data_IF_852028614153
#
_entry.id   IF_852028614153
#
_cell.length_a   1.000
_cell.length_b   1.000
_cell.length_c   1.000
_cell.angle_alpha   90.00
_cell.angle_beta   90.00
_cell.angle_gamma   90.00
#
_symmetry.space_group_name_H-M   'P 1'
#
loop_
_entity.id
_entity.type
_entity.pdbx_description
1 polymer ?
#
# COMPACT_ATOMS: atom_id res chain seq x y z
N UNK A 1 -3.57 16.11 -2.34
CA UNK A 1 -3.13 15.17 -1.24
C UNK A 1 -2.24 15.48 0.37
N UNK A 2 -2.41 15.17 0.87
CA UNK A 2 -1.56 15.78 2.59
C UNK A 2 -1.42 14.57 3.35
N UNK A 3 -0.13 14.59 3.53
CA UNK A 3 0.24 13.20 4.33
C UNK A 3 -1.11 12.71 5.22
N UNK A 4 -1.66 13.56 5.92
CA UNK A 4 -2.80 12.81 6.96
C UNK A 4 -3.56 12.18 5.79
N UNK A 5 -3.98 13.14 4.90
CA UNK A 5 -5.01 12.64 3.97
C UNK A 5 -4.69 11.11 3.38
N UNK A 6 -3.06 11.01 3.15
CA UNK A 6 -2.60 10.18 2.27
C UNK A 6 -3.07 8.55 3.46
N UNK A 7 -2.44 8.90 4.66
CA UNK A 7 -2.39 8.24 6.42
C UNK A 7 -4.10 7.86 5.98
N UNK A 8 -5.00 8.48 6.40
CA UNK A 8 -6.55 8.26 6.54
C UNK A 8 -6.97 7.77 5.45
N UNK A 9 -6.38 7.56 4.39
CA UNK A 9 -6.70 6.98 3.23
C UNK A 9 -7.00 5.55 3.14
N UNK A 10 -5.63 5.47 3.37
CA UNK A 10 -4.44 3.86 4.21
C UNK A 10 -5.69 3.31 4.90
N UNK A 11 -5.09 3.65 6.08
CA UNK A 11 -6.35 3.00 7.61
C UNK A 11 -7.32 2.65 6.94
N UNK A 12 -8.54 3.76 6.40
CA UNK A 12 -9.69 3.42 5.99
C UNK A 12 -9.88 2.23 5.23
N UNK A 13 -8.79 2.54 3.99
CA UNK A 13 -8.80 1.28 3.19
C UNK A 13 -7.87 -0.80 3.83
N UNK A 14 -7.26 -0.40 4.55
CA UNK A 14 -6.84 -1.21 4.85
C UNK A 14 -7.47 -2.03 6.54
N UNK A 15 -8.70 -1.11 7.06
CA UNK A 15 -10.03 -1.48 8.06
C UNK A 15 -8.87 -1.99 9.28
N UNK A 16 -7.93 -1.97 9.75
CA UNK A 16 -7.45 -1.95 11.13
C UNK A 16 -6.40 -0.62 11.10
N UNK A 17 -5.85 -0.52 12.33
CA UNK A 17 -4.97 0.71 12.84
C UNK A 17 -3.86 -0.06 12.59
N UNK A 18 -3.11 0.77 11.53
CA UNK A 18 -1.19 0.26 11.42
C UNK A 18 -0.60 1.00 12.33
N UNK A 19 0.76 0.92 12.25
CA UNK A 19 1.97 2.50 12.88
C UNK A 19 1.83 3.37 11.90
N UNK A 20 1.32 4.50 12.50
CA UNK A 20 1.16 5.72 11.49
C UNK A 20 2.25 6.07 11.36
N UNK A 21 3.95 5.72 12.03
CA UNK A 21 5.06 5.89 11.49
C UNK A 21 4.81 5.45 9.99
N UNK A 22 4.77 3.65 10.02
CA UNK A 22 5.19 2.66 8.62
C UNK A 22 4.17 3.55 7.73
N UNK A 23 3.33 3.85 8.35
CA UNK A 23 1.50 4.30 7.00
C UNK A 23 1.79 6.03 6.67
N UNK A 24 2.88 6.52 7.07
CA UNK A 24 3.32 8.11 6.91
C UNK A 24 4.95 7.45 5.91
N UNK A 25 5.52 6.85 6.12
CA UNK A 25 6.38 6.19 5.34
C UNK A 25 6.37 5.87 4.09
N UNK A 26 5.52 4.83 4.06
CA UNK A 26 4.71 4.43 2.99
C UNK A 26 4.29 5.56 1.85
N UNK A 27 3.21 6.24 3.02
CA UNK A 27 2.70 7.02 1.38
C UNK A 27 3.40 8.04 1.20
N UNK A 28 4.51 8.75 1.95
CA UNK A 28 5.48 9.28 1.04
C UNK A 28 6.03 8.75 0.13
N UNK A 29 6.72 7.60 0.11
CA UNK A 29 7.54 6.28 -0.39
C UNK A 29 6.16 6.00 -2.28
N UNK A 30 4.72 6.76 -1.87
CA UNK A 30 4.18 6.84 -2.97
C UNK A 30 3.95 7.48 -3.57
N UNK A 31 4.70 8.64 -3.22
CA UNK A 31 4.30 9.98 -4.06
C UNK A 31 3.10 10.68 -3.51
N UNK A 32 2.12 10.12 -2.50
CA UNK A 32 1.01 10.83 -2.42
C UNK A 32 -0.04 10.73 -3.31
N UNK A 33 0.76 9.35 -4.06
CA UNK A 33 -0.82 9.14 -4.97
C UNK A 33 -1.86 8.24 -4.56
N UNK A 34 -2.99 8.58 -4.89
CA UNK A 34 -3.95 8.13 -4.32
C UNK A 34 -4.19 6.75 -4.44
N UNK A 35 -4.42 6.04 -5.90
CA UNK A 35 -4.58 4.93 -6.23
C UNK A 35 -3.50 4.16 -5.47
N UNK A 36 -2.38 4.72 -5.97
CA UNK A 36 -0.97 3.55 -5.12
C UNK A 36 -1.28 3.48 -3.79
N UNK A 37 -2.03 4.10 -3.16
CA UNK A 37 -2.09 4.03 -1.08
C UNK A 37 -3.23 3.20 -1.52
N UNK A 38 -4.25 3.32 -2.08
CA UNK A 38 -5.03 1.97 -2.04
C UNK A 38 -5.28 0.92 -2.15
N UNK A 39 -3.96 0.65 -3.80
CA UNK A 39 -3.57 -0.90 -4.16
C UNK A 39 -2.82 -1.24 -2.76
N UNK A 40 -1.53 -0.57 -1.83
CA UNK A 40 -0.59 -0.67 -0.94
C UNK A 40 -1.74 -1.87 0.09
N UNK A 41 -2.65 -0.68 0.55
CA UNK A 41 -3.66 -0.77 1.55
C UNK A 41 -4.10 -2.36 1.44
N UNK A 42 -5.06 -2.24 -0.11
CA UNK A 42 -5.76 -3.73 -0.43
C UNK A 42 -4.61 -4.61 -0.43
N UNK A 43 -3.18 -4.78 -1.12
CA UNK A 43 -2.76 -5.63 -1.33
C UNK A 43 -2.08 -6.07 0.36
N UNK A 44 -1.84 -5.44 1.49
CA UNK A 44 -1.56 -6.30 2.77
C UNK A 44 -2.93 -6.34 3.65
N UNK A 45 -3.82 -6.27 2.99
CA UNK A 45 -5.19 -7.03 3.43
C UNK A 45 -5.79 -7.93 3.23
N UNK A 46 -4.82 -7.93 1.59
CA UNK A 46 -5.43 -9.30 1.29
C UNK A 46 -4.18 -10.41 1.35
N UNK A 47 -3.06 -9.90 1.96
CA UNK A 47 -2.16 -10.57 2.61
C UNK A 47 -1.89 -10.97 4.45
N UNK A 48 -3.19 -10.42 4.63
CA UNK A 48 -3.14 -10.35 6.63
C UNK A 48 -3.36 -11.87 6.72
N UNK A 49 -2.74 -12.34 7.81
CA UNK A 49 -2.06 -11.59 8.86
C UNK A 49 -0.27 -11.84 8.62
N UNK A 50 0.13 -12.22 7.78
CA UNK A 50 1.64 -12.64 7.15
C UNK A 50 1.91 -11.29 6.55
N UNK A 51 1.98 -9.99 5.94
CA UNK A 51 2.22 -9.25 5.81
C UNK A 51 1.48 -7.89 6.53
N UNK A 52 2.90 -6.95 7.27
CA UNK A 52 2.43 -5.98 8.08
C UNK A 52 2.86 -4.73 7.06
N UNK A 53 2.52 -3.52 7.39
CA UNK A 53 2.92 -2.05 6.91
C UNK A 53 4.52 -2.16 6.97
N UNK A 54 4.91 -2.35 7.51
CA UNK A 54 6.90 -2.33 7.35
C UNK A 54 7.33 -3.41 6.72
N UNK A 55 6.52 -4.83 6.57
CA UNK A 55 7.12 -5.86 5.49
C UNK A 55 6.60 -5.31 3.95
N UNK A 56 5.43 -4.99 3.84
CA UNK A 56 5.53 -4.09 2.52
C UNK A 56 6.15 -3.21 2.03
N UNK A 57 6.43 -2.23 2.79
CA UNK A 57 7.11 -0.95 2.86
C UNK A 57 9.33 -1.80 2.32
N UNK A 58 9.23 -2.32 3.43
CA UNK A 58 10.35 -3.26 3.15
C UNK A 58 11.02 -3.58 1.78
N UNK A 59 9.83 -4.17 1.19
CA UNK A 59 9.25 -4.93 -0.27
C UNK A 59 9.32 -4.01 -1.34
N UNK A 60 8.85 -3.28 -0.57
CA UNK A 60 8.86 -1.70 -1.87
C UNK A 60 10.18 -1.12 -1.91
N UNK A 61 10.99 -1.00 -1.13
CA UNK A 61 12.29 -0.59 -0.92
C UNK A 61 13.60 -1.40 -1.61
N UNK A 62 13.41 -2.73 -1.02
CA UNK A 62 14.35 -3.63 -1.65
C UNK A 62 13.46 -4.04 -2.93
N UNK A 63 12.29 -3.82 -3.88
CA UNK A 63 11.66 -4.59 -4.66
C UNK A 63 11.77 -3.74 -5.95
N UNK A 64 12.00 -1.88 -5.52
CA UNK A 64 11.47 -1.29 -7.15
C UNK A 64 12.55 -1.42 -8.02
N UNK A 65 13.51 -2.19 -7.96
CA UNK A 65 14.54 -3.01 -9.49
C UNK A 65 13.56 -3.85 -9.87
N UNK A 66 12.40 -4.29 -9.48
CA UNK A 66 11.79 -5.37 -9.96
C UNK A 66 10.10 -5.49 -10.03
N UNK A 67 9.57 -4.83 -9.17
CA UNK A 67 8.04 -4.53 -8.63
C UNK A 67 6.98 -3.41 -9.00
N UNK A 68 7.38 -2.27 -10.03
CA UNK A 68 7.28 -1.38 -10.90
C UNK A 68 6.09 -2.18 -11.87
N UNK A 69 6.33 -3.34 -11.67
CA UNK A 69 5.47 -4.23 -12.95
C UNK A 69 4.60 -5.11 -11.70
N UNK A 70 4.41 -5.23 -10.61
CA UNK A 70 3.56 -6.13 -9.85
C UNK A 70 2.45 -4.80 -9.36
N UNK A 71 2.19 -3.82 -9.39
CA UNK A 71 1.37 -2.55 -9.30
C UNK A 71 0.54 -2.65 -10.41
N UNK A 72 0.69 -2.65 -11.33
CA UNK A 72 0.11 -2.48 -12.90
C UNK A 72 -0.45 -3.91 -12.97
N UNK A 73 -0.08 -5.20 -12.47
CA UNK A 73 -0.70 -6.97 -12.48
C UNK A 73 -1.46 -6.99 -12.27
N UNK A 74 -1.43 -6.62 -10.86
CA UNK A 74 -2.47 -7.03 -9.51
C UNK A 74 -3.86 -5.85 -10.05
N UNK A 75 -3.55 -4.88 -10.29
CA UNK A 75 -5.00 -3.90 -10.56
C UNK A 75 -5.72 -4.39 -11.56
N UNK A 76 -5.33 -5.59 -12.68
CA UNK A 76 -5.96 -6.26 -13.63
C UNK A 76 -6.72 -6.88 -13.91
N UNK A 77 -6.94 -7.83 -12.82
CA UNK A 77 -7.12 -9.36 -12.40
C UNK A 77 -7.98 -9.46 -11.62
N UNK A 78 -9.00 -9.16 -10.93
CA UNK A 78 -9.66 -9.43 -9.65
C UNK A 78 -10.89 -8.68 -9.95
N UNK A 79 -11.94 -9.36 -10.68
CA UNK A 79 -13.36 -9.44 -11.03
C UNK A 79 -13.69 -8.77 -12.09
N UNK A 80 -14.40 -9.52 -13.13
CA UNK A 80 -15.39 -9.49 -13.98
C UNK A 80 -16.35 -10.82 -13.93
N UNK A 81 -17.10 -11.02 -12.93
CA UNK A 81 -17.97 -11.97 -12.76
C UNK A 81 -19.41 -11.09 -12.62
#
# INVERSE_FOLDING_TARGET
MTDKDGVTLFEKKLGTQAEEEAVIELVTALDLIPLAIVQAAAYIKQRAPQCSVQQYLEQFRKGDRKRTKLLEKEGGRLRRD
#
